data_IF_376017869337
#
_entry.id   IF_376017869337
#
_cell.length_a   1.000
_cell.length_b   1.000
_cell.length_c   1.000
_cell.angle_alpha   90.00
_cell.angle_beta   90.00
_cell.angle_gamma   90.00
#
_symmetry.space_group_name_H-M   'P 1'
#
loop_
_entity.id
_entity.type
_entity.pdbx_description
1 polymer ?
#
# COMPACT_ATOMS: atom_id res chain seq x y z
N UNK A 1 28.42 -14.67 46.31
CA UNK A 1 27.89 -16.29 45.22
C UNK A 1 26.09 -16.28 44.79
N UNK A 2 25.38 -15.74 45.24
CA UNK A 2 23.35 -15.59 44.87
C UNK A 2 23.98 -14.49 43.36
N UNK A 3 24.60 -13.15 42.90
CA UNK A 3 24.66 -12.88 42.06
C UNK A 3 25.16 -13.44 40.56
N UNK A 4 26.35 -14.85 40.76
CA UNK A 4 26.49 -15.17 39.80
C UNK A 4 25.58 -15.73 39.31
N UNK A 5 24.43 -16.60 40.11
CA UNK A 5 23.32 -17.57 40.48
C UNK A 5 21.93 -16.65 39.30
N UNK A 6 21.99 -15.59 39.60
CA UNK A 6 20.93 -14.24 38.64
C UNK A 6 21.54 -14.23 37.56
N UNK A 7 22.74 -13.89 37.08
CA UNK A 7 23.55 -13.48 35.90
C UNK A 7 23.46 -14.58 34.64
N UNK A 8 23.83 -16.16 35.72
CA UNK A 8 23.58 -17.53 34.60
C UNK A 8 22.03 -17.89 34.48
N UNK A 9 20.81 -17.64 35.33
CA UNK A 9 19.72 -17.61 35.30
C UNK A 9 19.44 -16.48 34.00
N UNK A 10 19.97 -14.81 34.11
CA UNK A 10 19.65 -14.14 33.41
C UNK A 10 19.57 -13.96 31.44
N UNK A 11 21.07 -15.18 31.58
CA UNK A 11 21.44 -15.44 30.44
C UNK A 11 21.13 -16.77 30.06
N UNK A 12 20.58 -17.61 30.65
CA UNK A 12 20.09 -19.06 30.12
C UNK A 12 18.52 -18.71 29.59
N UNK A 13 17.69 -17.64 30.35
CA UNK A 13 16.49 -17.41 29.72
C UNK A 13 16.43 -16.56 28.20
N UNK A 14 18.05 -15.82 28.02
CA UNK A 14 18.06 -15.41 26.82
C UNK A 14 18.35 -15.91 25.78
N UNK A 15 18.99 -17.32 26.08
CA UNK A 15 19.57 -18.43 24.93
C UNK A 15 18.09 -19.59 24.63
N UNK A 16 17.21 -19.63 26.26
CA UNK A 16 16.42 -20.50 25.43
C UNK A 16 14.71 -19.62 25.01
N UNK A 17 14.70 -19.61 24.16
CA UNK A 17 12.76 -18.79 23.64
C UNK A 17 12.33 -20.43 23.42
N UNK A 18 11.43 -20.29 24.50
CA UNK A 18 9.99 -21.70 24.31
C UNK A 18 9.57 -21.51 23.27
N UNK A 19 9.81 -22.60 22.78
CA UNK A 19 9.68 -22.99 21.36
C UNK A 19 7.54 -22.35 21.23
N UNK A 20 6.98 -21.71 20.38
CA UNK A 20 5.23 -22.07 20.42
C UNK A 20 5.25 -23.16 20.04
N UNK A 21 4.21 -23.26 20.68
CA UNK A 21 3.41 -24.68 20.28
C UNK A 21 2.94 -24.94 18.81
N UNK A 22 2.75 -24.09 17.77
CA UNK A 22 2.95 -24.28 16.63
C UNK A 22 4.12 -24.52 15.89
N UNK A 23 5.26 -23.64 16.51
CA UNK A 23 6.29 -23.93 16.03
C UNK A 23 7.18 -25.76 16.18
N UNK A 24 6.84 -25.89 17.34
CA UNK A 24 6.59 -27.54 17.45
C UNK A 24 5.79 -28.59 16.91
N UNK A 25 4.96 -28.48 15.97
CA UNK A 25 3.82 -29.17 15.55
C UNK A 25 4.31 -28.84 14.06
N UNK A 26 5.01 -27.90 13.44
CA UNK A 26 5.63 -27.83 12.61
C UNK A 26 6.72 -28.35 12.50
N UNK A 27 7.62 -28.43 13.38
CA UNK A 27 9.17 -29.47 12.91
C UNK A 27 8.51 -30.87 13.28
N UNK A 28 7.40 -31.09 14.15
CA UNK A 28 7.15 -32.55 14.04
C UNK A 28 7.03 -32.92 12.54
N UNK A 29 5.62 -32.34 11.97
CA UNK A 29 5.61 -32.22 10.44
C UNK A 29 6.63 -32.49 9.74
N UNK A 30 7.82 -31.73 9.76
CA UNK A 30 9.12 -31.30 9.03
C UNK A 30 9.71 -33.04 9.50
N UNK A 31 9.96 -33.06 10.19
CA UNK A 31 10.28 -34.49 10.60
C UNK A 31 9.59 -36.33 9.96
N UNK A 32 8.64 -35.84 10.52
CA UNK A 32 7.53 -36.73 9.52
C UNK A 32 7.88 -37.47 8.45
N UNK A 33 7.79 -36.09 6.96
CA UNK A 33 8.13 -35.91 6.01
C UNK A 33 9.67 -36.42 6.00
N UNK A 34 10.67 -35.98 6.33
CA UNK A 34 12.08 -36.29 6.42
C UNK A 34 12.06 -38.36 6.33
N UNK A 35 11.23 -38.62 7.93
CA UNK A 35 11.08 -40.27 8.22
C UNK A 35 10.53 -40.78 6.61
N UNK A 36 9.64 -40.22 6.11
CA UNK A 36 9.31 -41.28 4.33
C UNK A 36 10.21 -40.97 3.84
N UNK A 37 11.07 -39.52 3.48
CA UNK A 37 12.39 -39.43 2.68
C UNK A 37 13.39 -40.62 2.98
N UNK A 38 13.47 -41.11 3.81
CA UNK A 38 14.76 -42.29 4.53
C UNK A 38 14.00 -43.23 3.92
N UNK A 39 12.64 -43.49 4.46
CA UNK A 39 11.97 -45.16 4.48
C UNK A 39 11.84 -45.23 2.50
N UNK A 40 11.41 -44.64 2.13
CA UNK A 40 11.11 -44.42 0.52
C UNK A 40 12.17 -44.71 -0.60
N UNK A 41 13.70 -44.05 0.43
CA UNK A 41 15.09 -43.84 -0.05
C UNK A 41 15.20 -42.62 -1.38
N UNK A 42 14.00 -41.30 -1.22
CA UNK A 42 13.75 -40.20 -2.47
C UNK A 42 14.60 -38.95 -1.14
N UNK A 43 16.00 -39.40 -0.90
CA UNK A 43 16.87 -38.31 -0.13
C UNK A 43 17.30 -37.32 -1.21
N UNK A 44 17.71 -36.27 -0.52
CA UNK A 44 18.22 -34.94 -1.26
C UNK A 44 19.72 -35.73 -1.34
N UNK A 45 19.83 -35.74 -2.93
CA UNK A 45 20.99 -36.46 -2.97
C UNK A 45 22.53 -35.62 -2.40
N UNK A 46 22.14 -34.21 -2.42
CA UNK A 46 23.12 -32.98 -2.07
C UNK A 46 23.41 -32.76 -0.52
N UNK A 47 22.25 -33.07 0.38
CA UNK A 47 22.43 -33.10 1.32
C UNK A 47 22.86 -34.47 2.03
N UNK A 48 22.57 -35.58 1.52
CA UNK A 48 23.02 -36.86 1.80
C UNK A 48 24.41 -37.01 1.69
N UNK A 49 24.90 -36.43 0.65
CA UNK A 49 26.53 -36.72 0.39
C UNK A 49 26.97 -35.85 1.13
N UNK A 50 26.77 -34.76 1.70
CA UNK A 50 27.40 -34.08 2.54
C UNK A 50 27.31 -34.80 4.38
N UNK A 51 26.08 -35.13 4.60
CA UNK A 51 25.86 -36.01 5.81
C UNK A 51 26.99 -37.19 5.85
N UNK A 52 26.66 -37.55 4.37
CA UNK A 52 27.39 -39.14 4.44
C UNK A 52 29.13 -38.57 4.64
N UNK A 53 29.39 -37.71 3.84
CA UNK A 53 30.98 -37.05 3.94
C UNK A 53 31.32 -36.60 5.39
N UNK A 54 30.76 -36.30 5.76
CA UNK A 54 30.87 -35.78 7.46
C UNK A 54 30.93 -36.66 8.35
N UNK A 55 30.09 -37.96 8.11
CA UNK A 55 29.70 -39.41 8.81
C UNK A 55 31.13 -39.89 8.54
N UNK A 56 32.22 -39.67 7.92
CA UNK A 56 33.24 -40.33 7.67
C UNK A 56 33.04 -41.67 6.91
N UNK A 57 31.78 -41.84 6.16
CA UNK A 57 31.09 -43.25 5.52
C UNK A 57 30.57 -44.09 6.29
N UNK A 58 30.17 -43.83 7.66
CA UNK A 58 29.56 -44.31 8.81
C UNK A 58 28.12 -44.02 8.42
N UNK A 59 27.08 -45.07 7.78
CA UNK A 59 25.57 -44.86 7.45
C UNK A 59 24.58 -44.30 8.60
N UNK A 60 24.49 -45.00 10.03
CA UNK A 60 24.16 -44.79 10.83
C UNK A 60 24.26 -43.18 11.54
N UNK A 61 25.66 -42.79 11.47
CA UNK A 61 26.24 -41.37 11.62
C UNK A 61 25.52 -40.17 10.48
N UNK A 62 25.62 -40.90 9.25
CA UNK A 62 25.35 -39.99 8.02
C UNK A 62 23.65 -39.76 7.73
N UNK A 63 23.05 -40.64 8.26
CA UNK A 63 21.55 -40.87 8.31
C UNK A 63 20.96 -39.52 9.38
N UNK A 64 21.37 -39.63 10.83
CA UNK A 64 21.58 -38.81 11.44
C UNK A 64 21.64 -36.91 11.20
N UNK A 65 23.03 -37.22 10.60
CA UNK A 65 23.33 -35.84 10.14
C UNK A 65 22.37 -35.14 8.92
N UNK A 66 21.96 -36.33 8.26
CA UNK A 66 20.69 -35.80 7.09
C UNK A 66 19.89 -35.11 7.59
N UNK A 67 18.90 -35.68 8.94
CA UNK A 67 18.06 -35.22 9.68
C UNK A 67 18.20 -33.98 9.85
N UNK A 68 19.22 -33.78 10.54
CA UNK A 68 19.43 -32.51 10.68
C UNK A 68 19.70 -31.19 9.49
N UNK A 69 20.38 -31.44 9.06
CA UNK A 69 20.55 -30.92 7.79
C UNK A 69 19.45 -30.78 7.01
N UNK A 70 18.66 -31.67 6.39
CA UNK A 70 17.69 -31.77 6.28
C UNK A 70 16.39 -30.69 6.49
N UNK A 71 16.19 -30.92 7.87
CA UNK A 71 15.07 -30.02 8.99
C UNK A 71 15.61 -28.74 8.83
N UNK A 72 16.87 -28.06 9.10
CA UNK A 72 17.30 -26.68 8.62
C UNK A 72 17.44 -26.70 7.59
N UNK A 73 17.30 -26.93 6.13
CA UNK A 73 16.74 -26.77 4.85
C UNK A 73 15.58 -26.54 4.61
N UNK A 74 14.54 -27.22 5.22
CA UNK A 74 13.06 -27.46 5.30
C UNK A 74 12.27 -26.18 6.08
N UNK A 75 13.05 -25.94 7.14
CA UNK A 75 12.90 -24.27 8.00
C UNK A 75 13.23 -23.04 7.24
N UNK A 76 14.16 -23.02 6.24
CA UNK A 76 15.01 -21.82 5.57
C UNK A 76 13.68 -21.85 4.73
N UNK A 77 13.38 -23.17 3.91
CA UNK A 77 12.63 -22.73 2.86
C UNK A 77 11.18 -22.54 3.11
N UNK A 78 10.10 -23.02 4.39
CA UNK A 78 9.37 -22.36 4.51
C UNK A 78 9.65 -20.79 5.18
N UNK A 79 10.58 -20.34 5.85
CA UNK A 79 11.33 -18.78 5.53
C UNK A 79 10.82 -18.05 5.04
N UNK A 80 11.79 -18.78 3.57
CA UNK A 80 11.61 -17.88 2.85
C UNK A 80 10.50 -17.54 1.52
N UNK A 81 9.70 -18.37 1.82
CA UNK A 81 7.88 -18.77 1.27
C UNK A 81 6.99 -17.65 2.13
N UNK A 82 7.45 -17.85 3.09
CA UNK A 82 6.43 -16.72 3.99
C UNK A 82 7.30 -15.67 3.94
N UNK A 83 8.18 -14.94 3.67
CA UNK A 83 8.91 -13.61 3.65
C UNK A 83 8.55 -13.51 2.41
N UNK A 84 8.80 -13.89 0.73
CA UNK A 84 8.24 -13.55 -0.55
C UNK A 84 6.84 -13.35 -0.38
N UNK A 85 5.79 -14.27 0.28
CA UNK A 85 4.44 -14.10 0.77
C UNK A 85 4.14 -12.61 1.08
N UNK A 86 4.48 -12.23 2.08
CA UNK A 86 4.54 -11.13 2.86
C UNK A 86 4.88 -9.92 1.93
N UNK A 87 5.82 -9.74 1.17
CA UNK A 87 6.74 -9.09 0.30
C UNK A 87 5.86 -8.90 -0.66
N UNK A 88 5.04 -10.15 -1.38
CA UNK A 88 4.05 -9.52 -2.76
C UNK A 88 2.70 -8.80 -1.86
N UNK A 89 1.80 -9.37 -0.87
CA UNK A 89 1.38 -8.84 -0.35
C UNK A 89 1.09 -6.96 0.33
N UNK A 90 2.47 -6.91 0.75
CA UNK A 90 3.25 -5.76 1.21
C UNK A 90 3.35 -4.73 -0.41
N UNK A 91 3.53 -4.74 -1.49
CA UNK A 91 4.10 -4.47 -2.90
C UNK A 91 2.09 -4.21 -3.19
N UNK A 92 1.53 -5.56 -3.30
CA UNK A 92 -0.06 -5.19 -3.61
C UNK A 92 -0.66 -4.02 -3.09
N UNK A 93 -0.88 -3.87 -1.78
CA UNK A 93 -1.19 -3.18 -0.87
C UNK A 93 -0.43 -1.79 -1.44
N UNK A 94 0.27 -1.46 -1.46
CA UNK A 94 1.03 -0.02 -2.02
C UNK A 94 0.45 0.25 -3.18
N UNK A 95 0.54 -0.80 -4.20
CA UNK A 95 -0.09 -0.61 -5.50
C UNK A 95 -1.31 -0.01 -5.34
N UNK A 96 -2.56 -0.62 -4.96
CA UNK A 96 -3.82 -0.03 -4.47
C UNK A 96 -3.82 1.09 -3.97
N UNK A 97 -3.13 1.15 -2.58
CA UNK A 97 -3.41 2.64 -1.96
C UNK A 97 -2.80 3.64 -3.23
N UNK A 98 -1.52 3.38 -4.24
CA UNK A 98 -1.07 4.28 -5.24
C UNK A 98 -2.10 5.09 -5.91
N UNK A 99 -2.54 3.97 -6.90
CA UNK A 99 -4.00 4.17 -7.37
C UNK A 99 -5.18 4.64 -7.27
N UNK A 100 -5.68 4.05 -5.54
CA UNK A 100 -6.69 4.89 -4.93
C UNK A 100 -6.55 6.85 -4.36
N UNK A 101 -5.08 6.84 -4.32
CA UNK A 101 -4.53 8.45 -4.39
C UNK A 101 -4.70 8.94 -5.71
N UNK A 102 -4.15 8.48 -6.99
CA UNK A 102 -4.08 9.22 -8.06
C UNK A 102 -5.56 9.55 -8.53
N UNK A 103 -6.47 8.43 -8.03
CA UNK A 103 -7.79 8.19 -8.46
C UNK A 103 -8.44 9.43 -7.99
N UNK A 104 -8.52 9.82 -6.57
CA UNK A 104 -8.91 11.01 -5.47
C UNK A 104 -8.04 12.08 -5.62
N UNK A 105 -6.88 12.03 -6.50
CA UNK A 105 -6.22 13.36 -7.10
C UNK A 105 -7.08 14.05 -8.30
N UNK A 106 -6.90 12.91 -9.39
CA UNK A 106 -7.58 13.51 -10.63
C UNK A 106 -9.28 13.58 -10.38
N UNK A 107 -10.02 13.05 -9.53
CA UNK A 107 -11.53 13.33 -9.25
C UNK A 107 -10.86 14.79 -8.82
N UNK A 108 -10.33 15.12 -7.89
CA UNK A 108 -10.30 16.61 -7.71
C UNK A 108 -10.05 17.40 -8.76
N UNK A 109 -8.80 17.47 -8.83
CA UNK A 109 -8.83 17.95 -10.70
C UNK A 109 -10.17 18.23 -11.37
N UNK A 110 -10.68 17.30 -11.77
CA UNK A 110 -11.86 17.28 -12.47
C UNK A 110 -13.02 17.99 -11.67
N UNK A 111 -13.69 17.91 -10.43
CA UNK A 111 -14.15 18.97 -9.50
C UNK A 111 -13.49 20.17 -9.48
N UNK A 112 -12.51 20.61 -9.90
CA UNK A 112 -12.34 22.11 -9.64
C UNK A 112 -12.06 22.70 -11.17
N UNK A 113 -11.61 21.76 -12.12
CA UNK A 113 -12.49 22.00 -13.46
C UNK A 113 -13.84 22.81 -13.98
N UNK A 114 -14.47 21.78 -13.16
CA UNK A 114 -15.75 21.61 -13.67
C UNK A 114 -16.67 22.88 -12.52
N UNK A 115 -16.35 23.16 -11.52
CA UNK A 115 -16.51 24.15 -10.79
C UNK A 115 -15.83 25.70 -11.33
N UNK A 116 -14.28 25.66 -11.92
CA UNK A 116 -13.98 26.99 -12.75
C UNK A 116 -15.05 27.20 -13.97
N UNK A 117 -15.23 26.10 -14.60
CA UNK A 117 -16.25 26.39 -15.95
C UNK A 117 -17.77 26.85 -15.48
N UNK A 118 -18.46 26.48 -14.06
CA UNK A 118 -19.54 26.65 -13.77
C UNK A 118 -19.47 28.34 -13.10
N UNK A 119 -18.19 28.19 -12.24
CA UNK A 119 -17.70 29.99 -12.09
C UNK A 119 -17.87 30.92 -13.41
N UNK A 120 -17.01 30.83 -14.12
CA UNK A 120 -17.06 31.49 -15.37
C UNK A 120 -18.25 31.63 -16.21
N UNK A 121 -18.80 30.61 -16.24
CA UNK A 121 -20.43 30.41 -17.00
C UNK A 121 -21.39 31.37 -16.31
N UNK A 122 -21.24 31.34 -14.84
CA UNK A 122 -22.12 32.36 -13.83
C UNK A 122 -21.53 33.56 -14.22
N UNK A 123 -20.32 33.79 -14.27
CA UNK A 123 -19.28 35.35 -14.29
C UNK A 123 -19.89 35.94 -15.36
N UNK A 124 -20.11 35.11 -16.39
CA UNK A 124 -20.73 35.67 -17.91
C UNK A 124 -21.66 36.16 -18.18
N UNK A 125 -23.31 35.21 -17.81
CA UNK A 125 -24.53 35.21 -17.61
C UNK A 125 -24.51 37.11 -16.47
N UNK A 126 -23.97 36.70 -15.75
CA UNK A 126 -24.31 38.47 -14.59
C UNK A 126 -24.03 39.37 -15.27
N UNK A 127 -22.45 39.44 -16.15
CA UNK A 127 -21.71 40.53 -17.04
C UNK A 127 -22.90 40.97 -18.17
N UNK A 128 -23.23 39.97 -19.07
CA UNK A 128 -24.46 40.06 -19.76
C UNK A 128 -26.26 40.67 -19.12
N UNK A 129 -26.55 40.38 -18.44
CA UNK A 129 -27.75 40.96 -17.86
C UNK A 129 -26.95 42.85 -17.41
N UNK A 130 -25.55 42.81 -17.09
CA UNK A 130 -25.78 43.95 -16.16
C UNK A 130 -25.58 45.01 -17.74
N UNK A 131 -24.76 44.55 -18.65
CA UNK A 131 -24.55 45.11 -20.10
C UNK A 131 -26.22 45.86 -20.85
N UNK A 132 -27.43 44.48 -20.45
CA UNK A 132 -28.79 44.69 -20.79
C UNK A 132 -29.17 45.95 -20.19
N UNK A 133 -29.08 45.49 -18.81
CA UNK A 133 -29.49 46.80 -17.60
C UNK A 133 -29.05 48.41 -17.85
N UNK A 134 -27.54 48.53 -18.43
CA UNK A 134 -26.95 49.35 -18.54
C UNK A 134 -27.12 49.66 -20.46
N UNK A 135 -27.60 49.19 -21.20
CA UNK A 135 -28.45 49.60 -22.53
C UNK A 135 -29.63 50.13 -22.24
N UNK A 136 -30.66 49.82 -21.61
CA UNK A 136 -32.10 49.99 -21.68
C UNK A 136 -31.89 51.43 -20.56
N UNK A 137 -30.99 51.43 -19.87
CA UNK A 137 -31.23 53.13 -18.58
C UNK A 137 -30.68 53.67 -19.81
N UNK A 138 -29.49 53.79 -20.64
CA UNK A 138 -28.94 54.23 -21.55
C UNK A 138 -29.86 55.40 -23.07
N UNK A 139 -30.88 54.34 -23.34
CA UNK A 139 -31.73 54.30 -24.70
C UNK A 139 -32.84 55.22 -23.71
N UNK A 140 -32.94 55.05 -21.99
CA UNK A 140 -34.39 55.34 -21.97
C UNK A 140 -33.77 56.97 -21.74
N UNK A 141 -32.79 57.32 -20.91
CA UNK A 141 -31.84 58.34 -20.44
C UNK A 141 -32.47 59.41 -22.02
N UNK A 142 -31.44 58.71 -23.19
CA UNK A 142 -31.58 59.47 -24.57
C UNK A 142 -32.98 59.31 -25.03
N UNK A 143 -34.09 58.91 -25.12
CA UNK A 143 -35.26 59.38 -25.48
C UNK A 143 -35.97 60.58 -24.16
N UNK A 144 -36.06 60.79 -23.05
CA UNK A 144 -36.03 61.48 -21.97
C UNK A 144 -35.43 62.84 -22.60
N UNK A 145 -34.03 62.95 -22.83
CA UNK A 145 -33.02 64.44 -23.51
C UNK A 145 -33.32 64.33 -24.74
N UNK A 146 -34.26 63.51 -25.79
CA UNK A 146 -35.27 64.18 -26.79
C UNK A 146 -36.33 64.81 -26.37
N UNK A 147 -37.14 64.40 -25.64
CA UNK A 147 -38.40 64.94 -25.21
C UNK A 147 -38.09 66.39 -24.41
N UNK A 148 -36.97 66.50 -23.63
CA UNK A 148 -36.79 67.66 -23.16
C UNK A 148 -36.34 68.73 -23.65
N UNK A 149 -35.56 68.39 -25.05
CA UNK A 149 -35.09 69.27 -25.95
C UNK A 149 -36.33 69.52 -26.87
N UNK A 150 -37.08 68.76 -27.53
CA UNK A 150 -38.25 69.48 -28.43
C UNK A 150 -39.44 70.11 -27.33
N UNK A 151 -39.57 69.97 -25.97
CA UNK A 151 -40.40 70.40 -25.55
C UNK A 151 -39.70 72.29 -24.94
N UNK A 152 -38.16 72.07 -24.63
CA UNK A 152 -37.39 72.90 -24.11
C UNK A 152 -37.41 74.18 -25.83
N UNK A 153 -37.62 74.05 -26.69
CA UNK A 153 -36.99 74.74 -28.03
C UNK A 153 -38.21 75.49 -28.20
N UNK A 154 -39.60 74.95 -27.67
CA UNK A 154 -41.05 75.79 -27.77
C UNK A 154 -41.86 76.50 -26.74
N UNK A 155 -40.72 76.80 -25.56
CA UNK A 155 -40.92 77.52 -24.81
C UNK A 155 -41.02 79.58 -25.39
N UNK A 156 -41.71 80.10 -26.07
CA UNK A 156 -41.77 81.22 -26.67
C UNK A 156 -40.85 82.42 -25.65
N UNK A 157 -40.16 83.07 -25.64
CA UNK A 157 -39.45 84.14 -25.23
C UNK A 157 -40.54 85.34 -24.77
N UNK A 158 -40.68 85.27 -23.36
CA UNK A 158 -41.89 86.70 -23.30
C UNK A 158 -41.43 87.98 -23.62
#
# INVERSE_FOLDING_TARGET
MIENLRELLGNLSRGYRAKTISERELEHRLLERISYELDQKEMDRAIWLKAFSEAEADESKAKALYIRHRLRRLQDEVSVIQLKDASERATTYRQVQLKEREERAQERKRKESENREQFLSNLSSMLMVCFILLATAATSFFIFYQIFMYFGVQSPLP
#
